data_IF_559057830573
#
_entry.id   IF_559057830573
#
_cell.length_a   1.000
_cell.length_b   1.000
_cell.length_c   1.000
_cell.angle_alpha   90.00
_cell.angle_beta   90.00
_cell.angle_gamma   90.00
#
_symmetry.space_group_name_H-M   'P 1'
#
loop_
_entity.id
_entity.type
_entity.pdbx_description
1 polymer ?
#
# COMPACT_ATOMS: atom_id res chain seq x y z
N UNK A 1 11.23 17.63 -17.29
CA UNK A 1 9.87 17.21 -17.30
C UNK A 1 9.21 17.44 -15.98
N UNK A 2 8.31 18.18 -15.99
CA UNK A 2 7.43 18.06 -14.83
C UNK A 2 6.29 16.52 -14.66
N UNK A 3 6.84 15.88 -13.84
CA UNK A 3 6.44 14.71 -13.71
C UNK A 3 4.78 14.95 -13.19
N UNK A 4 3.89 14.91 -14.15
CA UNK A 4 2.53 14.53 -13.77
C UNK A 4 2.08 14.04 -12.74
N UNK A 5 1.36 15.10 -12.14
CA UNK A 5 0.80 14.62 -10.57
C UNK A 5 0.08 13.09 -10.41
N UNK A 6 0.43 11.91 -9.88
CA UNK A 6 -0.22 11.03 -9.76
C UNK A 6 -1.46 10.87 -9.03
N UNK A 7 -2.62 10.67 -10.21
CA UNK A 7 -3.93 10.92 -9.94
C UNK A 7 -4.21 10.42 -8.75
N UNK A 8 -4.99 10.43 -7.93
CA UNK A 8 -5.63 10.03 -6.36
C UNK A 8 -5.90 8.61 -6.63
N UNK A 9 -5.63 7.78 -5.44
CA UNK A 9 -6.16 6.61 -5.88
C UNK A 9 -7.67 6.25 -5.90
N UNK A 10 -8.11 7.23 -5.29
CA UNK A 10 -9.65 7.59 -5.34
C UNK A 10 -9.67 9.44 -5.32
N UNK A 11 -10.84 9.98 -6.33
CA UNK A 11 -11.51 11.33 -6.25
C UNK A 11 -12.71 11.53 -6.61
N UNK A 12 -12.87 12.05 -5.02
CA UNK A 12 -14.60 12.76 -4.90
C UNK A 12 -15.10 13.53 -6.15
N UNK A 13 -15.27 12.92 -7.19
CA UNK A 13 -16.09 14.04 -8.21
C UNK A 13 -17.35 13.87 -8.23
N UNK A 14 -17.92 13.21 -7.76
CA UNK A 14 -19.33 12.93 -7.23
C UNK A 14 -19.97 13.26 -5.80
N UNK A 15 -21.35 12.83 -5.74
CA UNK A 15 -21.91 12.59 -4.29
C UNK A 15 -22.22 11.74 -3.97
N UNK A 16 -22.22 10.55 -4.83
CA UNK A 16 -22.39 9.37 -4.34
C UNK A 16 -21.35 8.73 -3.65
N UNK A 17 -19.68 9.14 -4.14
CA UNK A 17 -18.49 9.39 -3.93
C UNK A 17 -18.41 10.33 -2.36
N UNK A 18 -18.31 11.43 -2.27
CA UNK A 18 -18.62 11.87 -1.09
C UNK A 18 -19.27 10.73 0.07
N UNK A 19 -20.55 10.55 -0.40
CA UNK A 19 -21.14 9.39 0.70
C UNK A 19 -20.49 8.50 1.06
N UNK A 20 -19.80 8.18 -0.02
CA UNK A 20 -19.00 6.38 0.22
C UNK A 20 -17.67 6.71 1.20
N UNK A 21 -17.39 7.83 0.76
CA UNK A 21 -15.73 8.56 1.58
C UNK A 21 -16.11 9.13 3.12
N UNK A 22 -17.54 9.56 3.50
CA UNK A 22 -17.76 9.76 4.08
C UNK A 22 -17.90 8.54 5.67
N UNK A 23 -18.58 7.22 4.78
CA UNK A 23 -18.68 6.34 5.58
C UNK A 23 -17.67 5.33 5.26
N UNK A 24 -16.52 5.40 4.78
CA UNK A 24 -15.47 4.79 4.59
C UNK A 24 -14.16 5.34 4.32
N UNK A 25 -13.65 6.61 5.00
CA UNK A 25 -12.83 7.46 4.62
C UNK A 25 -11.29 6.55 4.30
N UNK A 26 -10.82 6.91 2.95
CA UNK A 26 -9.24 6.25 2.77
C UNK A 26 -8.59 7.46 2.18
N UNK A 27 -7.80 7.24 2.09
CA UNK A 27 -6.47 8.37 2.17
C UNK A 27 -6.27 8.07 0.70
N UNK A 28 -6.63 9.31 -0.18
CA UNK A 28 -6.43 9.49 -1.82
C UNK A 28 -5.05 9.83 -2.28
N UNK A 29 -3.92 10.23 -1.22
CA UNK A 29 -2.44 10.65 -1.80
C UNK A 29 -1.57 10.54 -0.67
N UNK A 30 -1.64 9.12 -0.93
CA UNK A 30 -0.65 8.09 0.47
C UNK A 30 0.51 8.85 0.85
N UNK A 31 1.22 9.01 2.09
CA UNK A 31 2.24 9.40 2.42
C UNK A 31 3.12 8.58 3.51
N UNK A 32 4.29 8.38 3.37
CA UNK A 32 4.51 7.32 4.57
C UNK A 32 4.83 7.82 5.86
N UNK A 33 4.35 8.25 6.31
CA UNK A 33 3.99 9.07 7.33
C UNK A 33 2.18 9.00 7.62
N UNK A 34 1.37 9.04 6.69
CA UNK A 34 0.45 8.73 6.75
C UNK A 34 -0.53 7.98 5.38
N UNK A 35 -0.87 7.19 5.56
CA UNK A 35 -1.63 6.03 4.57
C UNK A 35 -2.85 5.15 5.16
N UNK A 36 -4.22 4.92 4.04
CA UNK A 36 -4.49 3.82 4.51
C UNK A 36 -4.55 2.51 3.96
N UNK A 37 -4.97 1.76 4.47
CA UNK A 37 -4.73 0.10 4.31
C UNK A 37 -5.97 -0.64 4.07
N UNK A 38 -6.71 -1.91 3.28
CA UNK A 38 -7.69 -2.61 3.22
C UNK A 38 -7.32 -3.94 4.39
N UNK A 39 -8.44 -4.27 5.49
CA UNK A 39 -8.18 -5.72 5.78
C UNK A 39 -9.82 -6.41 5.71
N UNK A 40 -9.46 -7.31 6.30
CA UNK A 40 -10.60 -7.79 6.36
C UNK A 40 -11.71 -8.69 5.34
N UNK A 41 -11.20 -8.72 4.41
CA UNK A 41 -11.80 -9.10 3.15
C UNK A 41 -12.71 -8.51 2.62
N UNK A 42 -12.91 -7.97 1.11
CA UNK A 42 -13.21 -7.05 0.42
C UNK A 42 -13.16 -5.51 0.70
N UNK A 43 -11.99 -5.09 1.41
CA UNK A 43 -12.08 -3.73 2.00
C UNK A 43 -12.76 -3.64 3.06
N UNK A 44 -12.87 -4.46 3.91
CA UNK A 44 -14.29 -4.49 4.56
C UNK A 44 -13.94 -3.15 6.09
N UNK A 45 -13.11 -2.89 6.31
CA UNK A 45 -12.15 -2.34 7.11
C UNK A 45 -11.24 -1.45 6.59
N UNK A 46 -11.09 -0.39 6.79
CA UNK A 46 -9.53 0.44 7.01
C UNK A 46 -9.01 0.92 7.73
N UNK A 47 -7.77 0.58 7.68
CA UNK A 47 -6.61 1.09 9.20
C UNK A 47 -5.95 2.25 8.13
N UNK A 48 -5.66 3.38 9.26
CA UNK A 48 -4.82 3.99 9.34
C UNK A 48 -3.25 3.42 9.83
N UNK A 49 -2.20 4.11 8.43
CA UNK A 49 -0.98 3.95 9.01
C UNK A 49 -0.36 4.99 8.78
N UNK A 50 1.19 4.80 9.63
CA UNK A 50 2.67 5.34 9.94
C UNK A 50 3.75 4.92 9.71
N UNK A 51 4.37 5.08 8.83
CA UNK A 51 5.85 4.49 9.12
C UNK A 51 6.95 5.87 9.81
N UNK A 52 7.57 5.54 10.50
CA UNK A 52 8.87 6.09 11.31
C UNK A 52 9.81 6.30 10.03
N UNK A 53 10.36 7.74 10.13
CA UNK A 53 11.86 8.29 9.50
C UNK A 53 12.53 6.63 9.39
N UNK A 54 12.83 5.71 10.40
CA UNK A 54 14.01 4.92 10.05
C UNK A 54 13.25 3.65 9.01
N UNK A 55 12.00 3.73 9.50
CA UNK A 55 11.50 2.41 8.35
C UNK A 55 11.30 3.17 7.05
N UNK A 56 10.92 4.21 6.42
CA UNK A 56 10.60 4.67 5.48
C UNK A 56 12.45 4.49 4.55
N UNK A 57 12.98 5.09 5.73
CA UNK A 57 15.07 5.11 5.15
C UNK A 57 15.12 3.53 4.92
N UNK A 58 14.61 2.22 5.45
CA UNK A 58 14.78 1.19 5.15
C UNK A 58 14.68 0.87 4.07
N UNK A 59 13.25 1.03 3.63
CA UNK A 59 12.39 0.86 2.40
C UNK A 59 13.48 1.50 0.96
N UNK A 60 13.84 2.89 1.03
CA UNK A 60 14.48 3.37 0.22
C UNK A 60 15.91 2.91 -0.32
N UNK A 61 16.34 2.24 1.05
CA UNK A 61 17.46 1.74 1.08
C UNK A 61 17.66 0.54 -0.29
N UNK A 62 16.33 0.07 -0.56
CA UNK A 62 16.66 -1.15 -1.35
C UNK A 62 16.32 -0.77 -2.63
N UNK A 63 16.28 0.72 -3.10
CA UNK A 63 16.59 0.79 -4.19
C UNK A 63 18.08 1.66 -4.56
N UNK A 64 18.92 1.43 -3.71
CA UNK A 64 20.12 1.82 -4.42
C UNK A 64 21.53 1.05 -4.19
N UNK A 65 22.30 0.46 -5.20
CA UNK A 65 22.49 1.53 -6.41
C UNK A 65 20.78 1.52 -7.39
N UNK A 66 21.05 2.30 -8.20
CA UNK A 66 19.85 2.13 -9.05
C UNK A 66 19.40 0.88 -10.16
N UNK A 67 18.64 0.26 -10.41
CA UNK A 67 18.55 -0.57 -11.11
C UNK A 67 18.76 -0.57 -12.74
N UNK A 68 19.80 -1.98 -13.09
CA UNK A 68 20.44 -2.21 -13.99
C UNK A 68 18.96 -2.50 -15.20
N UNK A 69 18.08 -3.28 -14.93
CA UNK A 69 17.71 -4.26 -15.64
C UNK A 69 16.27 -3.90 -14.94
N UNK A 70 14.61 -4.16 -15.96
CA UNK A 70 13.37 -4.19 -15.84
C UNK A 70 13.03 -5.11 -14.42
N UNK A 71 14.25 -6.48 -14.71
CA UNK A 71 13.94 -7.42 -13.96
C UNK A 71 14.34 -7.21 -12.72
N UNK A 72 15.57 -6.29 -12.45
CA UNK A 72 15.94 -6.20 -11.02
C UNK A 72 15.43 -4.81 -10.98
N UNK A 73 14.60 -4.07 -10.94
CA UNK A 73 13.65 -2.92 -10.55
C UNK A 73 12.84 -3.64 -9.46
N UNK A 74 11.66 -4.85 -10.87
CA UNK A 74 10.53 -5.54 -10.34
C UNK A 74 10.98 -6.35 -8.82
N UNK A 75 12.26 -6.89 -8.96
CA UNK A 75 12.84 -7.60 -7.73
C UNK A 75 12.83 -6.42 -6.42
N UNK A 76 13.13 -5.30 -6.49
CA UNK A 76 13.45 -4.33 -5.64
C UNK A 76 12.11 -4.01 -4.94
N UNK A 77 10.94 -3.74 -5.92
CA UNK A 77 9.84 -3.48 -5.86
C UNK A 77 9.06 -4.44 -5.17
N UNK A 78 8.99 -5.85 -5.32
CA UNK A 78 8.70 -6.85 -4.52
C UNK A 78 9.28 -6.81 -3.46
N UNK A 79 10.52 -6.52 -3.08
CA UNK A 79 11.08 -6.49 -1.75
C UNK A 79 10.71 -5.45 -0.94
N UNK A 80 10.19 -4.75 -1.35
CA UNK A 80 9.88 -3.17 -0.98
C UNK A 80 8.50 -3.42 -0.39
N UNK A 81 7.62 -3.91 -1.41
CA UNK A 81 6.25 -4.29 -0.67
C UNK A 81 5.89 -5.14 0.48
N UNK A 82 6.89 -6.48 0.33
CA UNK A 82 6.87 -7.29 1.20
C UNK A 82 7.31 -6.39 2.65
N UNK A 83 8.00 -6.09 2.37
CA UNK A 83 8.73 -4.69 3.51
C UNK A 83 7.83 -3.83 4.35
N UNK A 84 7.16 -3.30 3.05
CA UNK A 84 5.74 -2.36 3.52
C UNK A 84 4.34 -3.18 4.34
N UNK A 85 4.12 -4.03 3.89
CA UNK A 85 2.82 -5.48 4.35
C UNK A 85 3.62 -5.58 5.55
N UNK A 86 4.83 -6.24 6.13
CA UNK A 86 5.44 -6.29 7.69
C UNK A 86 5.03 -5.42 8.50
N UNK A 87 5.44 -3.98 7.81
CA UNK A 87 5.25 -2.93 8.57
C UNK A 87 4.39 -2.66 9.22
N UNK A 88 3.31 -2.41 8.25
CA UNK A 88 1.90 -2.17 8.46
C UNK A 88 0.96 -3.15 9.16
N UNK A 89 1.38 -4.75 8.78
CA UNK A 89 0.70 -5.76 9.40
C UNK A 89 1.22 -5.46 10.58
N UNK A 90 2.17 -4.81 11.69
CA UNK A 90 2.30 -5.27 13.11
C UNK A 90 1.64 -4.11 13.60
N UNK A 91 0.78 -3.05 12.74
CA UNK A 91 0.09 -1.83 13.28
C UNK A 91 -1.34 -2.51 12.85
N UNK A 92 -1.51 -3.18 12.05
CA UNK A 92 -3.11 -3.82 11.35
C UNK A 92 -3.09 -4.67 12.14
N UNK A 93 -2.92 -5.84 12.31
CA UNK A 93 -2.44 -7.07 12.78
C UNK A 93 -2.91 -8.04 11.75
N UNK A 94 -2.53 -7.70 10.21
CA UNK A 94 -2.20 -8.61 9.36
C UNK A 94 -1.05 -8.89 8.90
N UNK A 95 0.05 -8.86 10.02
CA UNK A 95 1.30 -9.64 10.54
C UNK A 95 1.31 -11.14 9.91
N UNK A 96 -0.09 -11.77 10.35
CA UNK A 96 -0.79 -13.07 10.26
C UNK A 96 -1.13 -13.39 8.66
N UNK A 97 -0.75 -12.53 8.07
CA UNK A 97 -1.40 -12.65 6.73
C UNK A 97 -0.71 -14.20 5.67
N UNK A 98 -1.34 -14.89 5.15
CA UNK A 98 -0.75 -16.13 4.71
C UNK A 98 -0.84 -15.72 2.94
N UNK A 99 0.03 -16.89 2.40
CA UNK A 99 -0.09 -16.82 0.80
C UNK A 99 -1.32 -17.10 0.56
N UNK A 100 -1.69 -17.07 -0.93
CA UNK A 100 -3.04 -17.42 -1.57
C UNK A 100 -4.80 -16.94 -0.65
N UNK A 101 -5.54 -16.86 -1.75
CA UNK A 101 -6.70 -16.48 -1.04
C UNK A 101 -7.34 -17.45 -0.69
N UNK A 102 -7.25 -18.30 0.56
CA UNK A 102 -8.00 -19.22 1.16
C UNK A 102 -9.10 -18.48 1.61
N UNK A 103 -10.35 -18.71 1.01
CA UNK A 103 -11.36 -18.63 1.33
C UNK A 103 -12.34 -19.32 2.64
N UNK A 104 -11.70 -20.33 2.84
CA UNK A 104 -12.22 -21.50 3.60
C UNK A 104 -12.48 -21.04 5.19
N UNK A 105 -10.93 -20.28 5.93
CA UNK A 105 -10.94 -19.91 7.01
C UNK A 105 -10.92 -18.67 6.99
N UNK A 106 -11.23 -17.81 6.59
CA UNK A 106 -10.89 -16.20 7.00
C UNK A 106 -10.00 -16.16 8.57
N UNK A 107 -9.20 -16.27 8.16
CA UNK A 107 -8.08 -16.34 9.46
C UNK A 107 -7.96 -15.02 10.05
N UNK A 108 -8.24 -14.83 11.34
CA UNK A 108 -7.92 -13.00 11.92
C UNK A 108 -6.47 -12.70 11.66
N UNK A 109 -6.19 -11.80 10.08
CA UNK A 109 -5.07 -11.47 10.43
C UNK A 109 -5.04 -11.71 8.25
N UNK A 110 -5.90 -12.52 7.61
CA UNK A 110 -5.62 -12.70 6.59
C UNK A 110 -6.12 -11.86 5.85
N UNK A 111 -5.33 -11.70 4.28
CA UNK A 111 -6.09 -10.55 3.21
C UNK A 111 -6.36 -11.67 2.47
N UNK A 112 -7.31 -10.94 1.38
CA UNK A 112 -8.00 -11.42 -0.15
C UNK A 112 -6.97 -10.41 -0.98
N UNK A 113 -7.68 -10.99 -1.95
CA UNK A 113 -6.89 -10.47 -3.20
C UNK A 113 -7.41 -8.94 -3.35
N UNK A 114 -8.65 -8.33 -3.32
CA UNK A 114 -8.77 -6.79 -2.69
C UNK A 114 -8.39 -6.24 -1.98
N UNK A 115 -8.07 -6.59 -0.88
CA UNK A 115 -6.97 -5.75 0.37
C UNK A 115 -5.49 -5.56 -0.06
N UNK A 116 -5.36 -7.09 -0.89
CA UNK A 116 -4.02 -6.90 -1.27
C UNK A 116 -3.68 -6.41 -2.26
N UNK A 117 -4.81 -6.61 -3.16
CA UNK A 117 -4.61 -5.14 -4.32
C UNK A 117 -4.82 -3.89 -4.42
N UNK A 118 -5.48 -3.71 -3.32
CA UNK A 118 -5.62 -2.04 -2.78
C UNK A 118 -4.39 -1.54 -2.08
N UNK A 119 -3.81 -2.67 -1.44
CA UNK A 119 -2.75 -2.11 -0.65
C UNK A 119 -1.53 -1.97 -1.42
N UNK A 120 -1.21 -3.00 -1.92
CA UNK A 120 -0.34 -2.72 -3.27
C UNK A 120 -0.70 -1.52 -4.01
N UNK A 121 -0.93 -1.06 -4.34
CA UNK A 121 -1.84 0.02 -4.96
C UNK A 121 -1.08 1.54 -4.14
N UNK A 122 -1.52 1.72 -2.83
CA UNK A 122 -0.94 2.37 -2.10
C UNK A 122 0.44 2.32 -2.06
N UNK A 123 0.92 1.29 -1.36
CA UNK A 123 2.45 0.86 -1.77
C UNK A 123 3.28 1.69 -2.82
N UNK A 124 2.55 1.16 -3.95
CA UNK A 124 3.45 1.85 -5.48
C UNK A 124 3.38 3.24 -4.99
N UNK A 125 1.79 3.81 -4.97
CA UNK A 125 2.03 5.03 -5.17
C UNK A 125 3.46 5.82 -4.52
N UNK A 126 3.13 5.47 -2.78
CA UNK A 126 4.27 6.42 -2.15
C UNK A 126 5.89 6.35 -3.01
N UNK A 127 5.80 4.58 -2.99
CA UNK A 127 7.54 4.64 -3.80
C UNK A 127 7.25 5.65 -5.03
N UNK A 128 6.09 5.74 -5.90
CA UNK A 128 6.41 6.27 -7.25
C UNK A 128 6.75 7.88 -6.95
N UNK A 129 6.03 8.89 -6.23
CA UNK A 129 6.08 9.91 -4.87
C UNK A 129 7.28 10.13 -4.83
N UNK A 130 7.95 9.29 -3.98
CA UNK A 130 9.52 9.09 -3.90
C UNK A 130 10.27 9.28 -5.13
N UNK A 131 9.56 8.68 -6.13
CA UNK A 131 10.78 9.13 -7.28
C UNK A 131 11.76 7.80 -7.16
N UNK A 132 11.01 6.70 -6.47
CA UNK A 132 11.96 5.01 -6.76
C UNK A 132 11.90 4.05 -7.43
N UNK A 133 10.76 4.40 -8.54
CA UNK A 133 10.57 3.69 -9.64
C UNK A 133 10.84 4.56 -10.82
N UNK A 134 11.34 3.62 -12.41
CA UNK A 134 11.84 4.24 -13.28
C UNK A 134 11.38 3.78 -14.31
#
# INVERSE_FOLDING_TARGET
MALKPIKPIFIIDNMQELSASINRPFIGFPTPNNYSICHHHTCSRIAYVHLSNSQWSTVKALFSPLPESAEQERQRIKRAIALLEMMTGEQTGTDKDRAENYVAHGLNGQLDCIDEATNTTVYLRMLSEAKLLH
#
